data_IF_907194226715
#
_entry.id   IF_907194226715
#
_cell.length_a   1.000
_cell.length_b   1.000
_cell.length_c   1.000
_cell.angle_alpha   90.00
_cell.angle_beta   90.00
_cell.angle_gamma   90.00
#
_symmetry.space_group_name_H-M   'P 1'
#
loop_
_entity.id
_entity.type
_entity.pdbx_description
1 polymer ?
#
# COMPACT_ATOMS: atom_id res chain seq x y z
N UNK A 1 -25.68 -9.30 -18.45
CA UNK A 1 -25.35 -10.57 -17.46
C UNK A 1 -24.07 -9.56 -17.18
N UNK A 2 -24.21 -9.33 -15.57
CA UNK A 2 -23.08 -8.31 -14.61
C UNK A 2 -22.18 -9.54 -14.83
N UNK A 3 -20.99 -9.60 -15.00
CA UNK A 3 -19.89 -10.59 -15.02
C UNK A 3 -19.37 -9.86 -13.05
N UNK A 4 -20.13 -11.26 -12.59
CA UNK A 4 -19.12 -11.02 -10.99
C UNK A 4 -17.82 -11.21 -10.92
N UNK A 5 -17.52 -10.21 -9.99
CA UNK A 5 -15.93 -9.99 -9.44
C UNK A 5 -15.96 -11.34 -8.24
N UNK A 6 -15.38 -12.61 -8.74
CA UNK A 6 -15.73 -13.94 -8.15
C UNK A 6 -14.83 -13.63 -6.64
N UNK A 7 -14.00 -12.59 -6.28
CA UNK A 7 -13.21 -12.31 -5.35
C UNK A 7 -12.83 -10.94 -4.96
N UNK A 8 -13.82 -10.42 -3.87
CA UNK A 8 -13.62 -9.34 -3.44
C UNK A 8 -12.42 -9.86 -2.19
N UNK A 9 -11.02 -9.30 -2.57
CA UNK A 9 -10.37 -9.24 -1.12
C UNK A 9 -9.97 -7.46 -0.78
N UNK A 10 -10.04 -7.94 0.62
CA UNK A 10 -10.27 -6.30 1.35
C UNK A 10 -8.73 -6.33 1.85
N UNK A 11 -8.39 -5.21 1.91
CA UNK A 11 -7.17 -4.72 3.04
C UNK A 11 -7.90 -4.68 4.08
N UNK A 12 -7.11 -5.53 4.98
CA UNK A 12 -7.45 -5.10 6.59
C UNK A 12 -6.42 -4.67 6.88
N UNK A 13 -4.76 -4.73 6.70
CA UNK A 13 -3.77 -4.12 7.55
C UNK A 13 -2.74 -3.83 6.69
N UNK A 14 -1.69 -2.58 7.33
CA UNK A 14 -0.49 -2.67 6.16
C UNK A 14 0.57 -2.43 7.17
N UNK A 15 1.59 -2.97 7.35
CA UNK A 15 2.56 -3.16 8.00
C UNK A 15 3.58 -2.93 7.27
N UNK A 16 4.53 -1.05 7.29
CA UNK A 16 5.42 -1.25 6.57
C UNK A 16 6.97 -0.38 7.54
N UNK A 17 8.18 -0.97 7.59
CA UNK A 17 9.57 -0.55 7.80
C UNK A 17 10.54 -0.14 7.01
N UNK A 18 11.10 1.09 6.45
CA UNK A 18 11.92 1.37 5.68
C UNK A 18 11.72 2.57 4.51
N UNK A 19 10.52 2.77 4.80
CA UNK A 19 10.42 3.50 3.52
C UNK A 19 10.08 4.89 3.61
N UNK A 20 10.77 5.65 2.40
CA UNK A 20 10.94 6.62 2.67
C UNK A 20 11.25 7.42 4.07
N UNK A 21 10.63 8.58 4.84
CA UNK A 21 10.86 9.31 5.79
C UNK A 21 9.95 8.21 6.93
N UNK A 22 9.36 7.17 6.68
CA UNK A 22 8.49 6.27 7.67
C UNK A 22 9.73 5.30 8.21
N UNK A 23 10.14 5.05 9.23
CA UNK A 23 11.08 4.37 9.80
C UNK A 23 9.98 2.77 10.40
N UNK A 24 8.79 2.88 11.19
CA UNK A 24 8.45 2.04 11.02
C UNK A 24 6.60 2.22 11.62
N UNK A 25 5.35 1.62 10.92
CA UNK A 25 4.08 2.06 10.75
C UNK A 25 3.47 0.80 10.68
N UNK A 26 2.19 0.18 11.39
CA UNK A 26 1.14 -0.39 11.22
C UNK A 26 0.03 0.07 11.57
N UNK A 27 -0.35 -0.15 10.43
CA UNK A 27 -2.36 0.37 10.39
C UNK A 27 -3.54 -0.44 10.09
N UNK A 28 -4.75 -0.74 10.49
CA UNK A 28 -5.79 -1.25 10.40
C UNK A 28 -6.52 -0.47 9.03
N UNK A 29 -7.13 -0.83 8.62
CA UNK A 29 -7.64 -0.01 6.80
C UNK A 29 -8.79 -0.60 6.97
N UNK A 30 -9.61 0.47 7.02
CA UNK A 30 -10.99 0.14 6.82
C UNK A 30 -11.02 1.10 5.56
N UNK A 31 -12.72 0.57 4.86
CA UNK A 31 -13.12 0.98 3.68
C UNK A 31 -12.58 2.76 3.19
N UNK A 32 -13.10 3.50 4.01
CA UNK A 32 -12.61 4.82 4.42
C UNK A 32 -11.45 5.06 5.14
N UNK A 33 -10.17 5.52 4.85
CA UNK A 33 -9.35 6.21 6.18
C UNK A 33 -9.21 7.45 5.44
N UNK A 34 -9.26 8.35 7.20
CA UNK A 34 -8.67 9.84 6.70
C UNK A 34 -7.16 9.79 7.61
N UNK A 35 -6.82 10.37 7.14
CA UNK A 35 -5.35 10.49 7.28
C UNK A 35 -4.94 12.26 7.96
N UNK A 36 -5.08 12.15 9.44
CA UNK A 36 -4.17 13.83 10.27
C UNK A 36 -2.90 13.73 10.26
N UNK A 37 -2.46 14.86 10.96
CA UNK A 37 -1.37 15.18 11.17
C UNK A 37 -0.96 16.26 11.00
N UNK A 38 0.42 16.54 11.79
CA UNK A 38 1.24 17.72 11.07
C UNK A 38 1.98 18.07 9.73
N UNK A 39 2.13 18.80 9.39
CA UNK A 39 2.94 19.25 7.96
C UNK A 39 4.20 18.15 8.42
N UNK A 40 4.60 17.62 7.57
CA UNK A 40 5.78 16.44 7.53
C UNK A 40 5.68 15.59 8.33
N UNK A 41 4.70 15.07 8.83
CA UNK A 41 4.19 13.67 9.70
C UNK A 41 4.04 12.60 8.66
N UNK A 42 4.60 12.34 7.80
CA UNK A 42 4.78 11.39 6.88
C UNK A 42 3.50 11.18 5.88
N UNK A 43 2.46 11.79 6.31
CA UNK A 43 1.10 11.15 5.31
C UNK A 43 1.71 11.24 3.49
N UNK A 44 1.80 11.78 2.48
CA UNK A 44 2.30 12.32 1.59
C UNK A 44 2.68 10.55 1.37
N UNK A 45 4.40 10.50 2.40
CA UNK A 45 4.82 9.27 2.69
C UNK A 45 4.60 7.99 2.43
N UNK A 46 3.11 8.21 3.35
CA UNK A 46 2.09 6.46 3.49
C UNK A 46 1.16 6.52 2.22
N UNK A 47 0.96 7.62 1.43
CA UNK A 47 0.35 7.65 0.66
C UNK A 47 0.98 7.42 -0.72
N UNK A 48 2.32 7.62 -1.12
CA UNK A 48 3.56 7.19 -2.39
C UNK A 48 4.34 5.78 -1.67
N UNK A 49 3.90 5.14 -0.54
CA UNK A 49 3.85 3.35 -0.60
C UNK A 49 2.68 2.71 -1.69
N UNK A 50 1.04 3.29 -1.67
CA UNK A 50 0.29 2.46 -2.62
C UNK A 50 0.86 3.30 -4.20
N UNK A 51 1.58 3.86 -4.73
CA UNK A 51 1.87 4.16 -5.57
C UNK A 51 2.86 3.14 -6.25
N UNK A 52 4.09 3.25 -5.29
CA UNK A 52 5.15 2.56 -5.01
C UNK A 52 4.39 1.29 -5.38
N UNK A 53 3.54 0.29 -4.46
CA UNK A 53 2.82 -1.29 -4.66
C UNK A 53 2.39 -1.44 -5.83
N UNK A 54 2.10 -0.18 -6.63
CA UNK A 54 0.25 -0.45 -7.83
C UNK A 54 2.43 -0.77 -8.37
N UNK A 55 2.73 -0.05 -9.04
CA UNK A 55 4.19 0.18 -10.19
C UNK A 55 5.07 -1.21 -9.84
N UNK A 56 4.94 -1.51 -8.98
CA UNK A 56 5.40 -3.53 -8.26
C UNK A 56 5.27 -3.97 -8.62
N UNK A 57 3.58 -4.26 -8.51
CA UNK A 57 2.79 -5.12 -8.98
C UNK A 57 2.59 -5.32 -10.63
N UNK A 58 3.09 -4.35 -11.89
CA UNK A 58 2.85 -3.78 -12.35
C UNK A 58 4.12 -4.53 -13.55
N UNK A 59 5.26 -4.92 -12.99
CA UNK A 59 6.31 -4.92 -12.84
C UNK A 59 7.50 -3.74 -13.66
N UNK A 60 6.29 -2.31 -13.13
CA UNK A 60 7.08 -1.19 -13.85
C UNK A 60 7.87 -0.47 -12.70
N UNK A 61 8.84 -1.06 -11.56
CA UNK A 61 9.21 -0.47 -10.91
C UNK A 61 10.94 0.10 -10.90
N UNK A 62 11.04 -0.24 -11.98
CA UNK A 62 12.80 0.80 -12.84
C UNK A 62 11.90 2.17 -12.98
N UNK A 63 11.12 1.68 -13.66
CA UNK A 63 10.53 3.32 -14.64
C UNK A 63 9.50 4.71 -13.39
N UNK A 64 9.10 3.63 -11.86
CA UNK A 64 8.67 4.67 -11.07
C UNK A 64 10.07 5.12 -10.12
N UNK A 65 11.06 4.69 -10.08
CA UNK A 65 12.39 4.79 -9.27
C UNK A 65 13.03 5.69 -10.54
N UNK A 66 13.15 5.55 -11.59
CA UNK A 66 13.38 6.87 -12.43
C UNK A 66 13.15 7.77 -12.61
N UNK A 67 11.47 8.11 -12.38
CA UNK A 67 10.76 9.63 -12.36
C UNK A 67 10.15 10.14 -10.61
N UNK A 68 11.01 9.36 -9.71
CA UNK A 68 10.86 9.70 -8.75
C UNK A 68 12.14 9.88 -7.86
N UNK A 69 13.27 10.18 -8.63
CA UNK A 69 14.37 10.95 -7.92
C UNK A 69 15.23 9.77 -7.72
N UNK A 70 15.32 8.31 -8.16
CA UNK A 70 16.52 7.15 -8.05
C UNK A 70 16.12 6.44 -7.13
N UNK A 71 16.69 5.42 -6.36
CA UNK A 71 16.45 4.17 -5.53
C UNK A 71 16.79 4.90 -3.95
N UNK A 72 17.62 5.83 -3.89
CA UNK A 72 18.13 6.61 -2.88
C UNK A 72 16.67 7.18 -2.36
N UNK A 73 15.83 8.03 -3.03
CA UNK A 73 14.47 8.49 -2.44
C UNK A 73 13.80 7.68 -1.53
N UNK A 74 13.66 6.25 -1.99
CA UNK A 74 12.66 5.18 -1.04
C UNK A 74 13.44 4.89 0.23
N UNK A 75 14.60 4.93 0.39
CA UNK A 75 15.17 4.68 1.56
C UNK A 75 15.24 5.38 2.69
N UNK A 76 14.82 5.10 4.20
CA UNK A 76 14.96 6.08 4.67
C UNK A 76 16.45 6.20 5.38
N UNK A 77 16.39 7.44 4.87
CA UNK A 77 17.70 8.57 5.76
C UNK A 77 19.32 7.70 5.70
N UNK A 78 19.21 6.42 6.06
CA UNK A 78 19.86 5.79 5.79
C UNK A 78 20.82 4.77 4.56
N UNK A 79 21.75 4.57 3.90
CA UNK A 79 21.67 3.65 2.80
C UNK A 79 21.77 2.17 3.52
N UNK A 80 21.36 1.29 4.47
CA UNK A 80 21.30 0.08 4.66
C UNK A 80 20.23 0.20 5.78
N UNK A 81 19.09 -0.12 5.20
CA UNK A 81 17.64 -1.02 5.28
C UNK A 81 17.05 -1.76 4.73
N UNK A 82 17.16 -2.81 5.03
CA UNK A 82 16.03 -3.44 4.48
C UNK A 82 14.62 -2.65 4.07
N UNK A 83 13.57 -2.73 3.24
CA UNK A 83 12.63 -1.97 2.82
C UNK A 83 11.07 -3.68 3.11
N UNK A 84 10.47 -3.87 4.08
CA UNK A 84 9.62 -4.29 4.29
C UNK A 84 8.49 -3.86 4.38
N UNK A 85 7.86 -4.74 3.53
CA UNK A 85 6.24 -4.04 3.03
C UNK A 85 5.50 -5.25 3.46
N UNK A 86 4.07 -5.90 4.67
CA UNK A 86 3.65 -6.95 4.93
C UNK A 86 1.55 -6.39 4.88
N UNK A 87 1.14 -7.09 3.71
CA UNK A 87 -0.31 -6.64 3.87
C UNK A 87 -0.92 -7.53 3.76
N UNK A 88 -1.67 -7.46 4.40
CA UNK A 88 -3.00 -8.40 5.37
C UNK A 88 -4.35 -8.29 4.44
N UNK A 89 -4.50 -8.85 3.59
CA UNK A 89 -5.92 -8.87 2.91
C UNK A 89 -7.21 -10.27 3.21
N UNK A 90 -8.31 -9.96 4.02
CA UNK A 90 -9.46 -11.22 3.94
C UNK A 90 -10.58 -11.46 2.75
N UNK A 91 -10.01 -12.34 2.31
CA UNK A 91 -11.68 -13.12 1.47
C UNK A 91 -12.81 -12.49 1.63
N UNK A 92 -13.69 -11.87 0.96
CA UNK A 92 -14.81 -11.79 1.31
C UNK A 92 -15.95 -12.58 0.36
N UNK A 93 -16.55 -13.80 0.64
CA UNK A 93 -17.29 -14.64 0.17
C UNK A 93 -18.76 -14.13 0.06
N UNK A 94 -19.12 -13.21 -1.73
CA UNK A 94 -20.35 -12.89 -2.31
C UNK A 94 -21.46 -13.69 -1.58
N UNK A 95 -22.36 -13.28 -0.43
CA UNK A 95 -23.64 -14.02 -0.38
C UNK A 95 -24.44 -13.82 -1.36
N UNK A 96 -24.63 -15.32 -2.36
CA UNK A 96 -25.65 -15.01 -3.25
C UNK A 96 -27.34 -15.88 -2.44
N UNK A 97 -28.48 -14.93 -1.94
CA UNK A 97 -29.54 -15.72 -1.95
C UNK A 97 -29.84 -15.72 -3.49
N UNK A 98 -30.03 -17.09 -3.89
CA UNK A 98 -30.92 -17.25 -5.10
C UNK A 98 -32.03 -17.35 -4.94
N UNK A 99 -33.16 -16.76 -4.56
CA UNK A 99 -34.56 -17.18 -4.78
C UNK A 99 -35.12 -17.29 -6.08
N UNK A 100 -35.66 -18.64 -6.02
CA UNK A 100 -36.64 -19.09 -7.27
C UNK A 100 -37.85 -18.43 -7.63
#
# INVERSE_FOLDING_TARGET
MKKENPHNFNLQKISVKGFKSIQSLTLNIDPVNVLLGANGAGKSNFLSLFSFLNHLAQGKLSSYVARNGFAHSFYFLVPKKHLECVLTFILIKSNITLNY
#
